data_IF_405528853180
#
_entry.id   IF_405528853180
#
_cell.length_a   1.000
_cell.length_b   1.000
_cell.length_c   1.000
_cell.angle_alpha   90.00
_cell.angle_beta   90.00
_cell.angle_gamma   90.00
#
_symmetry.space_group_name_H-M   'P 1'
#
loop_
_entity.id
_entity.type
_entity.pdbx_description
1 polymer ?
#
# COMPACT_ATOMS: atom_id res chain seq x y z
N UNK A 1 15.25 5.71 4.09
CA UNK A 1 13.77 7.04 4.03
C UNK A 1 13.63 7.44 5.36
N UNK A 2 13.95 8.92 4.99
CA UNK A 2 13.98 9.56 6.04
C UNK A 2 12.83 9.85 6.55
N UNK A 3 12.99 10.63 7.94
CA UNK A 3 11.95 10.76 9.52
C UNK A 3 10.57 11.48 9.06
N UNK A 4 10.12 12.04 7.60
CA UNK A 4 8.90 12.61 7.42
C UNK A 4 8.04 12.05 6.82
N UNK A 5 7.96 10.70 6.51
CA UNK A 5 7.04 10.16 6.31
C UNK A 5 6.48 9.36 7.53
N UNK A 6 7.42 9.16 8.59
CA UNK A 6 7.13 8.18 9.59
C UNK A 6 5.76 9.25 10.53
N UNK A 7 5.56 10.23 10.36
CA UNK A 7 5.08 11.05 11.23
C UNK A 7 3.45 11.28 10.98
N UNK A 8 3.58 10.99 9.28
CA UNK A 8 2.23 11.72 8.71
C UNK A 8 0.98 10.79 9.35
N UNK A 9 1.23 9.36 9.01
CA UNK A 9 -0.24 8.43 8.95
C UNK A 9 -0.21 8.54 10.38
N UNK A 10 0.66 8.37 11.52
CA UNK A 10 0.62 8.55 12.32
C UNK A 10 0.07 9.63 13.50
N UNK A 11 -0.31 10.60 12.69
CA UNK A 11 -0.38 11.64 13.42
C UNK A 11 -2.19 12.13 13.19
N UNK A 12 -2.57 11.11 12.26
CA UNK A 12 -4.26 10.97 12.01
C UNK A 12 -4.60 10.09 13.06
N UNK A 13 -4.00 8.67 13.09
CA UNK A 13 -4.64 7.77 13.25
C UNK A 13 -4.13 6.99 14.60
N UNK A 14 -2.82 7.15 15.24
CA UNK A 14 -2.59 6.92 16.23
C UNK A 14 -2.79 5.42 16.62
N UNK A 15 -2.26 4.52 15.77
CA UNK A 15 -2.68 2.93 16.00
C UNK A 15 -2.20 2.20 17.40
N UNK A 16 -2.84 1.93 18.31
CA UNK A 16 -2.47 1.03 19.37
C UNK A 16 -2.33 -0.18 18.97
N UNK A 17 -2.39 -1.06 17.94
CA UNK A 17 -2.37 -2.12 16.96
C UNK A 17 -2.14 -1.88 15.50
N UNK A 18 -1.35 -2.87 14.66
CA UNK A 18 -1.13 -2.84 13.42
C UNK A 18 -0.98 -4.12 12.75
N UNK A 19 -1.61 -4.68 11.64
CA UNK A 19 -1.31 -5.74 10.91
C UNK A 19 -0.77 -4.94 9.37
N UNK A 20 0.50 -6.02 9.16
CA UNK A 20 0.84 -5.66 7.88
C UNK A 20 1.16 -6.99 7.44
N UNK A 21 -0.09 -6.87 5.89
CA UNK A 21 0.08 -8.19 5.22
C UNK A 21 0.71 -7.88 4.07
N UNK A 22 2.21 -8.62 3.86
CA UNK A 22 3.22 -8.66 2.79
C UNK A 22 4.00 -7.78 3.79
N UNK A 23 4.47 -8.15 4.59
CA UNK A 23 5.29 -6.85 5.56
C UNK A 23 6.76 -7.46 5.17
N UNK A 24 7.34 -8.40 4.54
CA UNK A 24 8.92 -8.54 4.02
C UNK A 24 9.24 -8.49 5.50
N UNK A 25 10.44 -7.83 5.49
CA UNK A 25 11.49 -8.46 6.75
C UNK A 25 10.94 -7.56 7.87
N UNK A 26 9.39 -6.83 7.80
CA UNK A 26 8.94 -6.55 8.90
C UNK A 26 9.86 -4.82 9.36
N UNK A 27 9.78 -4.20 7.78
CA UNK A 27 10.70 -2.72 8.10
C UNK A 27 9.84 -1.93 8.61
N UNK A 28 8.52 -1.95 7.96
CA UNK A 28 7.50 -1.03 8.53
C UNK A 28 6.73 -1.11 9.88
N UNK A 29 6.51 -2.60 10.43
CA UNK A 29 5.97 -2.62 12.02
C UNK A 29 7.22 -2.67 12.68
N UNK A 30 8.68 -2.56 12.08
CA UNK A 30 9.62 -2.13 13.24
C UNK A 30 9.41 -0.66 13.27
N UNK A 31 9.23 0.57 12.55
CA UNK A 31 8.67 1.80 12.91
C UNK A 31 7.62 2.06 14.02
N UNK A 32 6.40 1.22 13.69
CA UNK A 32 4.87 1.27 14.53
C UNK A 32 5.85 0.79 15.74
N UNK A 33 6.24 -0.43 16.09
CA UNK A 33 6.80 -0.58 17.39
C UNK A 33 7.97 0.43 18.19
N UNK A 34 9.29 0.64 17.32
CA UNK A 34 10.02 1.25 17.94
C UNK A 34 9.52 3.08 18.36
N UNK A 35 8.69 4.18 17.31
CA UNK A 35 8.45 5.67 17.28
C UNK A 35 6.90 5.68 18.15
N UNK A 36 5.86 4.36 18.05
CA UNK A 36 4.56 4.62 18.48
C UNK A 36 4.02 3.86 19.36
N UNK A 37 5.34 2.63 19.95
CA UNK A 37 4.47 1.51 20.83
C UNK A 37 3.23 1.19 20.59
N UNK A 38 3.33 0.49 19.05
CA UNK A 38 2.21 -0.37 18.75
C UNK A 38 2.77 -1.44 18.69
N UNK A 39 1.76 -2.54 19.26
CA UNK A 39 1.75 -3.72 19.22
C UNK A 39 1.23 -4.26 17.37
N UNK A 40 2.19 -4.94 16.79
CA UNK A 40 2.16 -5.37 15.34
C UNK A 40 1.88 -6.85 15.00
N UNK A 41 1.75 -7.56 14.24
CA UNK A 41 1.51 -8.50 13.46
C UNK A 41 1.59 -8.21 11.67
N UNK A 42 2.65 -9.17 11.71
CA UNK A 42 3.19 -9.25 10.56
C UNK A 42 2.84 -10.70 9.77
N UNK A 43 2.35 -10.97 8.67
CA UNK A 43 2.05 -11.88 7.43
C UNK A 43 3.03 -11.89 6.67
N UNK A 44 3.72 -12.61 5.68
CA UNK A 44 4.16 -12.70 4.78
C UNK A 44 4.56 -14.22 4.22
N UNK A 45 4.81 -14.49 3.05
CA UNK A 45 5.18 -16.21 2.98
C UNK A 45 6.56 -16.75 3.36
N UNK A 46 6.60 -17.62 3.00
CA UNK A 46 7.94 -18.36 3.57
C UNK A 46 9.01 -18.36 2.97
N UNK A 47 9.07 -17.28 1.65
CA UNK A 47 10.68 -17.44 1.18
C UNK A 47 11.31 -15.74 1.65
N UNK A 48 10.65 -14.88 3.20
CA UNK A 48 11.35 -14.31 3.47
C UNK A 48 12.30 -14.76 4.72
N UNK A 49 13.73 -14.26 4.48
CA UNK A 49 14.71 -14.59 5.31
C UNK A 49 14.28 -14.30 6.76
N UNK A 50 14.03 -15.47 7.67
CA UNK A 50 14.01 -14.69 9.16
C UNK A 50 14.86 -14.24 9.65
N UNK A 51 16.45 -14.41 9.03
CA UNK A 51 17.58 -13.45 9.83
C UNK A 51 17.78 -12.36 9.34
N UNK A 52 17.15 -11.61 8.40
CA UNK A 52 17.27 -10.86 7.80
C UNK A 52 15.57 -9.54 8.90
N UNK A 53 14.75 -9.85 9.53
CA UNK A 53 13.67 -9.36 10.67
C UNK A 53 14.08 -8.33 11.04
N UNK A 54 13.45 -7.10 10.68
CA UNK A 54 13.54 -5.89 11.50
C UNK A 54 12.94 -6.16 12.99
N UNK A 55 12.55 -7.03 13.13
CA UNK A 55 10.68 -6.75 14.20
C UNK A 55 11.37 -9.06 14.88
N UNK A 56 11.01 -8.91 16.25
CA UNK A 56 11.48 -10.17 16.52
C UNK A 56 10.12 -11.22 15.91
N UNK A 57 10.81 -12.30 15.64
CA UNK A 57 10.43 -13.39 14.76
C UNK A 57 9.05 -13.91 15.39
N UNK A 58 8.44 -13.81 16.63
CA UNK A 58 7.42 -13.91 17.04
C UNK A 58 6.40 -13.22 16.48
N UNK A 59 6.64 -11.87 16.24
CA UNK A 59 5.70 -11.19 15.47
C UNK A 59 5.14 -11.32 13.21
N UNK A 60 6.38 -12.41 13.31
CA UNK A 60 6.05 -12.99 11.85
C UNK A 60 5.55 -13.95 11.77
N UNK A 61 4.39 -14.18 10.86
CA UNK A 61 3.83 -15.12 10.57
C UNK A 61 3.56 -15.55 9.22
N UNK A 62 3.99 -16.73 8.88
CA UNK A 62 3.74 -17.13 7.45
C UNK A 62 2.19 -17.05 6.94
N UNK A 63 2.03 -16.81 5.71
CA UNK A 63 0.81 -17.25 5.07
C UNK A 63 1.11 -17.44 3.26
N UNK A 64 0.60 -18.24 2.38
CA UNK A 64 0.32 -17.81 1.18
C UNK A 64 -0.43 -16.86 1.16
N UNK A 65 -0.18 -15.26 0.85
CA UNK A 65 -1.41 -14.00 0.56
C UNK A 65 -2.05 -14.47 -0.59
N UNK A 66 -1.80 -15.86 -1.79
CA UNK A 66 -3.01 -16.42 -2.44
C UNK A 66 -4.52 -17.03 -1.89
N UNK A 67 -3.90 -16.96 -0.17
CA UNK A 67 -5.11 -17.76 0.34
C UNK A 67 -5.73 -16.40 1.15
N UNK A 68 -7.08 -16.96 1.98
CA UNK A 68 -7.84 -16.21 2.53
C UNK A 68 -6.85 -15.86 4.32
N UNK A 69 -7.04 -14.66 4.40
CA UNK A 69 -6.80 -14.41 5.88
C UNK A 69 -7.25 -14.04 6.86
N UNK A 70 -7.27 -15.17 7.77
CA UNK A 70 -8.42 -14.94 8.42
C UNK A 70 -7.93 -15.07 9.78
N UNK A 71 -7.88 -13.97 11.03
CA UNK A 71 -7.68 -13.82 12.12
C UNK A 71 -8.64 -13.62 12.87
N UNK A 72 -9.00 -13.85 13.90
CA UNK A 72 -9.88 -13.80 14.73
C UNK A 72 -9.66 -12.87 15.71
N UNK A 73 -9.05 -11.64 15.39
CA UNK A 73 -8.87 -10.32 15.94
C UNK A 73 -9.07 -8.69 14.82
N UNK A 74 -9.16 -7.55 15.14
CA UNK A 74 -9.11 -6.70 14.26
C UNK A 74 -8.36 -5.66 14.84
N UNK A 75 -7.51 -4.94 14.17
CA UNK A 75 -6.24 -4.12 14.95
C UNK A 75 -6.67 -2.50 14.20
N UNK A 76 -6.23 -1.38 15.17
CA UNK A 76 -6.84 -0.25 14.80
C UNK A 76 -6.11 0.07 13.11
N UNK A 77 -5.56 -0.90 12.73
CA UNK A 77 -4.61 -0.31 11.36
C UNK A 77 -4.25 -1.44 10.75
N UNK A 78 -4.80 -1.76 9.39
CA UNK A 78 -4.27 -2.88 8.43
C UNK A 78 -3.46 -2.16 7.43
N UNK A 79 -2.28 -2.60 7.18
CA UNK A 79 -1.47 -2.03 6.00
C UNK A 79 -0.71 -3.08 4.53
N UNK A 80 -0.81 -3.14 3.89
CA UNK A 80 -0.40 -3.90 2.45
C UNK A 80 0.20 -2.72 1.65
N UNK A 81 1.52 -2.74 1.53
CA UNK A 81 2.08 -1.93 0.61
C UNK A 81 3.10 -2.88 -0.89
N UNK A 82 2.74 -2.28 -2.12
CA UNK A 82 2.97 -3.01 -2.86
C UNK A 82 2.99 -4.79 -2.90
N UNK A 83 1.78 -5.38 -2.84
CA UNK A 83 1.71 -6.30 -2.81
C UNK A 83 0.32 -6.78 -3.37
N UNK A 84 -0.75 -6.17 -3.73
CA UNK A 84 -1.54 -6.25 -4.37
C UNK A 84 -1.72 -6.59 -6.26
N UNK A 85 -0.56 -5.95 -6.63
CA UNK A 85 0.21 -6.51 -7.57
C UNK A 85 0.51 -7.65 -8.28
N UNK A 86 0.95 -8.39 -6.98
CA UNK A 86 1.48 -9.85 -7.04
C UNK A 86 1.00 -10.41 -6.53
N UNK A 87 -0.73 -10.72 -6.34
CA UNK A 87 -1.53 -11.34 -6.45
C UNK A 87 -2.18 -11.51 -7.58
N UNK A 88 -2.86 -12.93 -7.61
CA UNK A 88 -3.27 -13.37 -9.33
C UNK A 88 -5.20 -12.11 -9.03
N UNK A 89 -5.49 -11.67 -9.90
CA UNK A 89 -6.41 -10.63 -10.42
C UNK A 89 -8.00 -11.47 -9.67
N UNK A 90 -8.08 -12.91 -9.53
CA UNK A 90 -9.26 -13.30 -8.69
C UNK A 90 -9.17 -13.14 -7.60
N UNK A 91 -7.92 -13.18 -7.06
CA UNK A 91 -7.87 -13.01 -5.48
C UNK A 91 -7.89 -11.35 -5.10
N UNK A 92 -7.96 -10.50 -5.92
CA UNK A 92 -8.38 -9.17 -5.58
C UNK A 92 -9.89 -8.56 -4.51
N UNK A 93 -10.45 -9.13 -5.27
CA UNK A 93 -11.98 -9.19 -4.24
C UNK A 93 -12.00 -9.82 -2.96
N UNK A 94 -11.28 -10.38 -2.66
CA UNK A 94 -11.29 -11.41 -1.19
C UNK A 94 -10.04 -10.95 -0.85
N UNK A 95 -9.07 -10.66 -1.15
CA UNK A 95 -8.00 -9.73 -0.50
C UNK A 95 -8.62 -8.72 -0.30
N UNK A 96 -9.35 -7.53 -0.80
CA UNK A 96 -9.77 -6.24 0.46
C UNK A 96 -11.12 -6.85 1.34
N UNK A 97 -11.57 -7.85 0.82
CA UNK A 97 -11.93 -8.29 1.95
C UNK A 97 -11.63 -8.77 3.20
N UNK A 98 -10.88 -9.67 2.98
CA UNK A 98 -9.69 -9.76 4.08
C UNK A 98 -9.05 -8.48 4.57
N UNK A 99 -8.46 -8.08 4.38
CA UNK A 99 -8.45 -6.72 5.05
C UNK A 99 -9.28 -5.57 5.71
N UNK A 100 -10.37 -5.50 5.15
CA UNK A 100 -11.55 -5.07 5.35
C UNK A 100 -12.37 -5.53 6.81
N UNK A 101 -12.06 -6.73 6.90
CA UNK A 101 -12.69 -7.73 8.56
C UNK A 101 -11.55 -7.26 9.52
N UNK A 102 -10.24 -7.45 8.62
CA UNK A 102 -8.86 -6.85 9.61
C UNK A 102 -9.14 -5.37 10.76
N UNK A 103 -9.55 -4.58 10.06
CA UNK A 103 -9.30 -3.27 10.16
C UNK A 103 -10.64 -2.17 9.38
N UNK A 104 -11.28 -0.87 10.47
CA UNK A 104 -11.69 0.31 9.69
C UNK A 104 -10.99 0.97 9.39
N UNK A 105 -9.63 0.72 9.01
CA UNK A 105 -8.69 2.24 8.72
C UNK A 105 -7.67 1.19 7.67
N UNK A 106 -7.19 1.23 6.57
CA UNK A 106 -6.52 0.45 5.78
C UNK A 106 -5.75 1.18 5.25
N UNK A 107 -4.10 1.50 5.67
CA UNK A 107 -2.95 1.47 4.57
C UNK A 107 -3.11 0.71 3.53
N UNK A 108 -3.09 1.36 2.03
CA UNK A 108 -2.82 0.43 1.38
C UNK A 108 -2.10 0.99 -0.11
N UNK A 109 -1.26 0.25 -0.62
CA UNK A 109 -0.61 0.60 -1.84
C UNK A 109 -0.47 -0.65 -3.13
N UNK A 110 -0.53 -0.87 -4.17
CA UNK A 110 -0.34 -1.48 -5.04
C UNK A 110 -0.26 -1.00 -6.62
N UNK A 111 1.02 -1.47 -7.30
CA UNK A 111 1.31 -0.95 -8.43
C UNK A 111 0.29 -0.86 -9.67
N UNK A 112 0.46 0.19 -10.47
CA UNK A 112 -0.27 1.00 -11.75
C UNK A 112 -0.25 0.23 -12.87
N UNK A 113 -0.84 0.09 -13.59
CA UNK A 113 -0.64 -0.66 -15.15
C UNK A 113 0.80 0.11 -15.86
N UNK A 114 1.87 -0.92 -15.78
CA UNK A 114 3.29 -0.89 -16.87
C UNK A 114 4.08 -0.21 -15.79
N UNK A 115 3.85 -0.05 -14.37
CA UNK A 115 5.04 0.32 -12.98
C UNK A 115 6.16 -0.68 -13.10
N UNK A 116 5.64 -2.05 -13.48
CA UNK A 116 7.02 -2.90 -13.64
C UNK A 116 7.22 -3.38 -12.36
N UNK A 117 8.03 -4.50 -12.04
CA UNK A 117 8.59 -5.05 -10.88
C UNK A 117 8.39 -6.61 -11.37
N UNK A 118 8.81 -7.54 -9.99
CA UNK A 118 8.92 -8.53 -10.43
C UNK A 118 7.64 -9.58 -10.15
N UNK A 119 7.18 -10.38 -11.10
CA UNK A 119 6.21 -11.03 -10.43
C UNK A 119 4.70 -9.63 -10.14
N UNK A 120 5.00 -8.55 -11.48
CA UNK A 120 3.78 -8.36 -10.95
C UNK A 120 2.58 -8.81 -12.29
N UNK A 121 1.17 -9.12 -11.62
CA UNK A 121 0.84 -10.35 -12.84
C UNK A 121 -0.83 -9.40 -12.61
N UNK A 122 -1.16 -8.49 -11.44
CA UNK A 122 -2.35 -7.51 -11.55
C UNK A 122 -1.95 -6.29 -11.45
N UNK A 123 -1.40 -5.57 -12.29
CA UNK A 123 -1.13 -4.08 -11.99
C UNK A 123 -2.49 -3.50 -12.37
N UNK A 124 -2.50 -2.59 -11.58
CA UNK A 124 -4.24 -1.74 -11.78
C UNK A 124 -4.21 -0.76 -11.13
N UNK A 125 -5.22 0.14 -11.82
CA UNK A 125 -5.43 1.68 -11.39
C UNK A 125 -6.02 1.82 -9.94
N UNK A 126 -5.74 3.01 -9.36
CA UNK A 126 -5.73 3.29 -7.84
C UNK A 126 -7.79 2.85 -7.57
N UNK A 127 -8.09 3.63 -8.23
CA UNK A 127 -10.16 3.56 -8.64
C UNK A 127 -10.13 2.17 -8.92
N UNK A 128 -9.43 1.20 -9.58
CA UNK A 128 -10.00 -0.49 -9.41
C UNK A 128 -10.37 -0.95 -7.40
N UNK A 129 -9.00 -1.08 -7.15
CA UNK A 129 -8.74 -0.95 -5.98
C UNK A 129 -9.86 -0.21 -4.90
N UNK A 130 -10.33 0.86 -4.90
CA UNK A 130 -10.73 1.71 -4.35
C UNK A 130 -12.24 1.60 -4.39
N UNK A 131 -12.67 1.13 -5.92
CA UNK A 131 -14.09 0.36 -5.65
C UNK A 131 -14.66 -0.08 -5.32
N UNK A 132 -13.55 -1.31 -4.94
CA UNK A 132 -13.27 -2.83 -4.12
C UNK A 132 -13.96 -2.11 -2.54
N UNK A 133 -13.22 -1.35 -2.19
CA UNK A 133 -13.28 -0.64 -0.76
C UNK A 133 -14.66 -0.08 -0.55
N UNK A 134 -15.01 0.40 -1.85
CA UNK A 134 -16.56 1.15 -1.72
C UNK A 134 -17.89 0.43 -1.83
N UNK A 135 -17.09 -0.64 -2.48
CA UNK A 135 -18.94 -1.78 -2.01
C UNK A 135 -18.35 -3.13 -0.67
N UNK A 136 -17.36 -2.07 0.00
CA UNK A 136 -17.18 -2.92 1.12
C UNK A 136 -17.36 -1.65 2.25
N UNK A 137 -17.75 -0.77 1.78
CA UNK A 137 -18.42 0.50 2.95
C UNK A 137 -16.94 1.69 3.04
N UNK A 138 -16.06 1.26 2.57
CA UNK A 138 -14.73 2.07 2.79
C UNK A 138 -14.68 3.26 1.61
N UNK A 139 -14.43 4.51 2.20
CA UNK A 139 -13.95 5.86 1.59
C UNK A 139 -12.60 5.86 1.41
N UNK A 140 -12.56 6.57 0.17
CA UNK A 140 -10.94 6.80 -0.15
C UNK A 140 -10.42 8.38 0.76
N UNK A 141 -9.46 8.49 1.07
CA UNK A 141 -9.00 9.63 1.78
C UNK A 141 -7.37 9.47 1.09
N UNK A 142 -7.47 10.72 0.25
CA UNK A 142 -5.67 10.77 -0.23
C UNK A 142 -5.39 11.60 0.34
N UNK A 143 -5.36 11.58 1.38
CA UNK A 143 -4.70 12.40 1.97
C UNK A 143 -2.71 12.56 2.26
N UNK A 144 -2.40 11.32 1.61
CA UNK A 144 -1.02 11.15 2.09
C UNK A 144 -0.24 11.60 0.76
N UNK A 145 -0.54 11.28 -0.34
CA UNK A 145 0.19 11.85 -1.59
C UNK A 145 0.60 12.37 -1.58
N UNK A 146 -0.37 13.40 -1.54
CA UNK A 146 -0.50 15.36 -2.22
C UNK A 146 0.69 15.80 -1.23
N UNK A 147 1.35 15.39 0.25
CA UNK A 147 2.53 15.22 0.79
C UNK A 147 3.72 15.18 0.76
N UNK A 148 3.34 13.87 0.01
CA UNK A 148 4.66 13.18 -0.50
C UNK A 148 5.37 13.29 -1.81
N UNK A 149 4.36 13.84 -2.67
CA UNK A 149 4.35 13.69 -4.14
C UNK A 149 5.32 14.15 -4.73
N UNK A 150 6.25 15.63 -4.22
CA UNK A 150 7.63 15.69 -4.86
C UNK A 150 8.60 15.45 -3.92
N UNK A 151 8.70 14.92 -2.70
CA UNK A 151 9.54 14.38 -1.69
C UNK A 151 10.58 13.12 -1.80
N UNK A 152 11.64 13.40 -3.05
CA UNK A 152 12.54 12.12 -2.94
C UNK A 152 12.89 11.51 -2.10
N UNK A 153 13.14 12.01 -1.07
CA UNK A 153 13.40 10.53 0.27
C UNK A 153 12.81 9.47 0.26
N UNK A 154 10.97 9.69 -0.32
CA UNK A 154 10.59 8.93 -0.31
C UNK A 154 10.46 7.90 -1.14
N UNK A 155 10.64 7.07 -1.95
CA UNK A 155 10.50 5.85 -3.07
C UNK A 155 9.29 5.75 -4.37
N UNK A 156 9.69 6.00 -4.99
CA UNK A 156 8.75 6.61 -5.93
C UNK A 156 7.18 5.60 -5.93
N UNK A 157 7.11 4.38 -6.21
CA UNK A 157 6.19 3.62 -5.67
C UNK A 157 5.26 3.73 -4.71
N UNK A 158 5.82 4.30 -3.50
CA UNK A 158 4.72 5.00 -2.36
C UNK A 158 4.23 6.16 -2.72
N UNK A 159 4.93 7.13 -3.18
CA UNK A 159 4.13 8.09 -3.94
C UNK A 159 3.78 8.19 -4.92
N UNK A 160 3.61 7.44 -5.58
CA UNK A 160 2.32 7.12 -7.03
C UNK A 160 1.38 6.03 -6.02
N UNK A 161 1.28 5.49 -5.47
CA UNK A 161 0.20 4.26 -5.30
C UNK A 161 -0.42 4.01 -3.82
N UNK A 162 0.27 4.64 -2.82
CA UNK A 162 0.02 4.85 -1.38
C UNK A 162 -1.67 5.38 -1.33
N UNK A 163 -2.66 4.72 -0.39
CA UNK A 163 -3.87 5.57 -0.37
C UNK A 163 -4.12 5.50 1.27
N UNK A 164 -5.00 5.67 1.81
CA UNK A 164 -5.88 5.20 3.04
C UNK A 164 -7.00 5.12 2.37
N UNK A 165 -7.94 4.42 3.36
CA UNK A 165 -9.40 4.08 3.21
C UNK A 165 -9.48 3.68 4.62
N UNK A 166 -11.17 4.27 4.61
CA UNK A 166 -11.60 4.52 6.01
C UNK A 166 -12.89 3.55 6.18
N UNK A 167 -12.82 3.33 6.65
CA UNK A 167 -14.96 2.92 6.95
C UNK A 167 -15.43 3.95 6.88
N UNK A 168 -16.94 4.17 6.17
CA UNK A 168 -17.13 5.30 5.99
C UNK A 168 -17.68 5.47 6.88
N UNK A 169 -18.54 4.76 8.07
CA UNK A 169 -19.47 4.79 9.31
C UNK A 169 -18.54 5.17 10.54
N UNK A 170 -17.75 5.09 10.56
CA UNK A 170 -16.39 5.23 11.07
C UNK A 170 -15.17 6.63 11.38
N UNK A 171 -15.32 7.25 9.92
CA UNK A 171 -14.94 8.32 9.77
C UNK A 171 -14.95 9.16 10.92
N UNK A 172 -16.02 9.68 11.16
CA UNK A 172 -15.84 10.37 12.28
C UNK A 172 -15.22 10.39 13.84
N UNK A 173 -14.29 9.56 13.58
CA UNK A 173 -13.45 9.08 14.94
C UNK A 173 -12.28 9.99 14.85
N UNK A 174 -12.03 10.19 13.01
CA UNK A 174 -10.56 10.98 12.85
C UNK A 174 -11.04 12.48 12.09
N UNK A 175 -11.43 13.37 12.86
CA UNK A 175 -11.49 14.23 12.51
C UNK A 175 -11.21 15.25 11.65
N UNK A 176 -9.74 15.25 11.32
CA UNK A 176 -8.50 15.49 10.18
C UNK A 176 -9.35 14.59 8.94
N UNK A 177 -9.52 13.73 9.27
CA UNK A 177 -9.46 12.50 8.19
C UNK A 177 -11.27 12.85 7.78
N UNK A 178 -11.88 13.16 7.89
CA UNK A 178 -13.35 13.46 7.90
C UNK A 178 -13.48 14.70 7.00
N UNK A 179 -12.57 15.95 7.41
CA UNK A 179 -12.64 17.07 7.04
C UNK A 179 -11.67 17.21 5.99
N UNK A 180 -10.83 16.39 5.86
CA UNK A 180 -9.99 15.88 4.58
C UNK A 180 -10.97 15.53 3.75
N UNK A 181 -11.44 14.33 3.80
CA UNK A 181 -12.57 13.57 2.89
C UNK A 181 -13.73 14.30 2.29
N UNK A 182 -14.07 15.26 3.46
CA UNK A 182 -15.26 15.87 2.97
C UNK A 182 -15.28 17.39 2.00
N UNK A 183 -13.80 17.84 2.19
CA UNK A 183 -13.67 18.90 1.33
C UNK A 183 -12.61 18.33 -0.30
N UNK A 184 -12.35 17.11 -0.36
CA UNK A 184 -11.87 16.48 -0.94
C UNK A 184 -12.86 15.07 -2.19
N UNK A 185 -13.72 14.93 -1.91
CA UNK A 185 -14.56 13.23 -2.08
C UNK A 185 -14.41 13.89 -3.35
N UNK A 186 -15.02 15.03 -4.00
CA UNK A 186 -15.91 15.17 -5.21
C UNK A 186 -14.73 15.66 -6.17
N UNK A 187 -13.08 16.37 -6.09
CA UNK A 187 -12.20 16.44 -6.88
C UNK A 187 -11.28 15.67 -6.66
N UNK A 188 -11.00 14.20 -5.77
CA UNK A 188 -10.34 13.53 -5.58
C UNK A 188 -10.08 12.40 -6.87
N UNK A 189 -8.75 13.13 -7.35
CA UNK A 189 -8.36 11.87 -8.55
C UNK A 189 -7.72 10.95 -8.14
N UNK A 190 -8.01 9.89 -8.01
CA UNK A 190 -7.28 8.58 -7.76
C UNK A 190 -6.52 7.78 -8.55
N UNK A 191 -6.63 8.35 -10.03
CA UNK A 191 -5.75 7.45 -11.26
C UNK A 191 -4.69 8.39 -11.35
N UNK A 192 -3.32 9.05 -11.24
CA UNK A 192 -2.55 9.68 -11.20
C UNK A 192 -1.15 8.49 -11.40
N UNK A 193 -0.93 9.33 -12.50
CA UNK A 193 0.98 8.92 -12.67
C UNK A 193 2.01 9.92 -12.46
N UNK A 194 2.94 9.42 -11.81
CA UNK A 194 4.09 10.36 -11.05
C UNK A 194 5.36 10.77 -12.25
N UNK A 195 5.70 12.08 -12.12
CA UNK A 195 6.29 11.85 -13.43
C UNK A 195 7.60 11.09 -13.31
N UNK A 196 8.14 10.43 -11.83
CA UNK A 196 9.45 10.14 -12.06
C UNK A 196 9.06 8.80 -12.40
N UNK A 197 8.00 8.27 -12.38
CA UNK A 197 7.53 7.12 -12.89
C UNK A 197 7.34 6.52 -14.69
N UNK A 198 6.56 8.09 -14.92
CA UNK A 198 6.57 7.77 -16.76
C UNK A 198 7.86 8.06 -16.99
N UNK A 199 8.55 9.32 -16.56
CA UNK A 199 10.50 8.79 -16.55
C UNK A 199 11.13 8.26 -16.86
N UNK A 200 10.90 7.35 -15.48
CA UNK A 200 11.22 5.75 -15.75
C UNK A 200 10.69 4.59 -16.98
N UNK A 201 9.90 4.84 -17.27
CA UNK A 201 9.19 3.80 -18.19
C UNK A 201 9.03 4.36 -19.44
N UNK A 202 9.48 5.69 -19.78
CA UNK A 202 9.95 5.96 -21.29
C UNK A 202 11.76 5.79 -21.42
N UNK A 203 12.75 6.35 -20.31
CA UNK A 203 14.32 5.79 -20.49
C UNK A 203 14.35 4.33 -20.57
N UNK A 204 13.34 3.40 -20.52
CA UNK A 204 13.36 2.40 -20.07
C UNK A 204 13.30 1.34 -21.38
N UNK A 205 11.37 1.87 -22.31
CA UNK A 205 11.45 1.79 -23.51
C UNK A 205 12.53 2.51 -24.38
N UNK A 206 12.89 3.73 -24.06
CA UNK A 206 14.22 4.98 -24.68
C UNK A 206 15.40 3.43 -25.39
N UNK A 207 15.76 2.61 -24.17
CA UNK A 207 17.30 2.04 -23.66
C UNK A 207 16.80 0.76 -24.69
N UNK A 208 15.55 0.09 -24.69
CA UNK A 208 15.10 -1.52 -25.22
C UNK A 208 15.08 -0.87 -26.67
N UNK A 209 14.79 -0.18 -27.14
CA UNK A 209 14.74 0.20 -28.28
C UNK A 209 16.12 0.17 -28.99
N UNK A 210 16.80 1.29 -28.71
CA UNK A 210 17.76 1.64 -29.11
C UNK A 210 19.13 -0.04 -29.45
N UNK A 211 18.55 -0.90 -28.45
CA UNK A 211 19.45 -2.17 -27.95
C UNK A 211 18.86 -2.98 -29.52
N UNK A 212 17.20 -2.87 -29.62
CA UNK A 212 16.34 -3.41 -30.93
C UNK A 212 16.58 -2.86 -32.30
N UNK A 213 16.84 -1.50 -32.03
CA UNK A 213 17.42 -0.06 -33.68
C UNK A 213 17.83 -1.30 -34.57
N UNK A 214 19.44 -1.88 -34.29
CA UNK A 214 20.00 -2.43 -35.35
C UNK A 214 19.42 -3.73 -36.42
N UNK A 215 18.34 -4.09 -35.48
CA UNK A 215 17.43 -5.58 -36.12
C UNK A 215 16.39 -5.11 -36.93
N UNK A 216 16.08 -3.89 -36.42
CA UNK A 216 14.85 -3.77 -37.61
C UNK A 216 14.82 -2.53 -39.03
N UNK A 217 16.19 -2.45 -38.82
CA UNK A 217 16.42 -1.53 -40.11
C UNK A 217 16.82 -2.42 -41.29
N UNK A 218 16.29 -3.98 -41.27
CA UNK A 218 16.76 -5.21 -42.54
C UNK A 218 15.59 -5.15 -43.50
#
# INVERSE_FOLDING_TARGET
MNLTTKNFIAIFIRPRSVVDVGCGVGTWLAVWQKNFGAEVYGIDGDYVDRTQLFIDVKFFHTANLEERINLNRRFDLAMTLEVGEHLSPARADSFVEDLTQLSDVILFSAAIPSQGGVNHINEQWQSYWAEKFLWRGYVTVDCIRPKIWTNSAVEMFYRQNILLYVKSTELYRYPELQEFYLWHRDTTICDKVHPALYANIVRNFKNFYQQVQPYLTK
#
